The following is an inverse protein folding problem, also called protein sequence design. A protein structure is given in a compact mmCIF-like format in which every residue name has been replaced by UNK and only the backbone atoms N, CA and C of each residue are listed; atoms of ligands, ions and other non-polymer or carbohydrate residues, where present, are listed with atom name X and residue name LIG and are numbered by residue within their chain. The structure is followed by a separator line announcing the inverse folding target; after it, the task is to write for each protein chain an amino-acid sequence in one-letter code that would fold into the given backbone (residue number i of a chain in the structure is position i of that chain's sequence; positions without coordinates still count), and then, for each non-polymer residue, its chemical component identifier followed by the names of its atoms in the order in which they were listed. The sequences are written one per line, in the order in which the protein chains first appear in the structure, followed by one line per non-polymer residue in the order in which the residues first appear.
data_IF_472885517372
#
_entry.id   IF_472885517372
#
_cell.length_a   1.000
_cell.length_b   1.000
_cell.length_c   1.000
_cell.angle_alpha   90.00
_cell.angle_beta   90.00
_cell.angle_gamma   90.00
#
_symmetry.space_group_name_H-M   'P 1'
#
loop_
_entity.id
_entity.type
_entity.pdbx_description
1 polymer ?
#
# COMPACT_ATOMS: atom_id res chain seq x y z
N UNK A 1 -1.19 11.15 -1.32
CA UNK A 1 -2.20 9.50 -0.86
C UNK A 1 -1.51 9.35 0.99
N UNK A 2 -2.97 8.17 1.49
CA UNK A 2 -2.46 8.11 2.73
C UNK A 2 -2.29 6.24 2.66
N UNK A 3 -1.59 6.02 3.27
CA UNK A 3 -1.22 4.54 3.70
C UNK A 3 -1.66 4.01 5.39
N UNK A 4 -1.47 2.76 5.58
CA UNK A 4 -1.47 2.25 6.67
C UNK A 4 -0.36 3.03 8.23
N UNK A 5 0.27 3.09 7.37
CA UNK A 5 1.76 3.50 7.92
C UNK A 5 2.36 4.75 7.50
N UNK A 6 2.18 5.56 6.64
CA UNK A 6 2.59 6.83 5.79
C UNK A 6 1.60 7.63 5.22
N UNK A 7 2.12 8.88 5.27
CA UNK A 7 1.75 10.12 4.28
C UNK A 7 2.21 10.30 2.96
N UNK A 8 1.89 10.39 1.91
CA UNK A 8 2.81 10.46 0.51
C UNK A 8 2.47 11.74 -0.10
N UNK A 9 2.97 12.28 -0.77
CA UNK A 9 2.95 13.13 -2.15
C UNK A 9 3.70 13.36 -2.90
N UNK A 10 3.56 12.49 -3.57
CA UNK A 10 4.15 12.45 -5.20
C UNK A 10 3.83 13.49 -6.33
N UNK A 11 4.97 13.69 -6.84
CA UNK A 11 5.09 14.09 -8.43
C UNK A 11 6.13 14.63 -8.99
N UNK A 12 5.87 14.89 -10.67
CA UNK A 12 6.64 14.91 -11.64
C UNK A 12 6.99 15.97 -12.18
N UNK A 13 7.41 16.96 -12.57
CA UNK A 13 7.67 17.70 -13.09
C UNK A 13 9.19 17.81 -14.17
N UNK A 14 8.44 18.65 -15.99
CA UNK A 14 9.53 18.99 -16.27
C UNK A 14 10.57 20.28 -15.38
N UNK A 15 11.88 20.18 -15.91
CA UNK A 15 12.89 21.23 -15.03
C UNK A 15 12.35 22.77 -15.42
N UNK A 16 11.58 22.96 -16.82
CA UNK A 16 10.54 24.50 -16.96
C UNK A 16 9.31 24.33 -16.47
N UNK A 17 8.74 23.46 -15.01
CA UNK A 17 7.56 23.13 -14.22
C UNK A 17 8.14 23.08 -12.92
N UNK A 18 9.33 23.17 -12.68
CA UNK A 18 9.63 22.90 -11.20
C UNK A 18 8.61 23.99 -10.23
N UNK A 19 8.60 25.32 -10.34
CA UNK A 19 7.65 26.08 -9.60
C UNK A 19 6.65 25.77 -9.73
N UNK A 20 6.03 24.95 -10.25
CA UNK A 20 4.22 24.83 -10.27
C UNK A 20 4.45 23.12 -9.22
N UNK A 21 5.05 22.49 -9.75
CA UNK A 21 5.25 21.05 -8.76
C UNK A 21 5.13 21.77 -6.93
N UNK A 22 6.31 22.76 -6.86
CA UNK A 22 6.80 23.24 -5.44
C UNK A 22 5.09 24.00 -4.96
N UNK A 23 4.43 24.73 -6.08
CA UNK A 23 3.10 25.31 -5.68
C UNK A 23 2.17 24.07 -5.60
N UNK A 24 1.79 23.45 -5.78
CA UNK A 24 1.02 21.86 -5.87
C UNK A 24 1.56 21.39 -4.71
N UNK A 25 2.58 21.13 -4.31
CA UNK A 25 3.17 20.62 -2.94
C UNK A 25 2.62 21.41 -1.50
N UNK A 26 2.71 22.78 -1.91
CA UNK A 26 2.55 23.45 -0.76
C UNK A 26 1.30 23.67 -0.66
N UNK A 27 0.56 23.73 -1.72
CA UNK A 27 -1.34 23.53 -1.74
C UNK A 27 -1.66 22.36 -1.14
N UNK A 28 -0.83 21.17 -1.65
CA UNK A 28 -1.46 19.99 -1.23
C UNK A 28 -1.34 19.82 0.67
N UNK A 29 -0.75 20.67 0.92
CA UNK A 29 -0.52 20.92 2.37
C UNK A 29 -1.36 22.10 3.16
N UNK A 30 -1.54 23.02 2.73
CA UNK A 30 -1.94 23.93 3.36
C UNK A 30 -3.92 24.58 2.41
N UNK A 31 -4.09 23.88 1.24
CA UNK A 31 -5.69 24.16 0.86
C UNK A 31 -5.93 23.11 0.39
N UNK A 32 -6.29 22.36 0.78
CA UNK A 32 -6.70 21.10 -0.23
C UNK A 32 -8.48 21.41 -0.39
N UNK A 33 -8.68 21.17 -1.40
CA UNK A 33 -10.18 21.42 -2.14
C UNK A 33 -11.01 20.31 -1.90
N UNK A 34 -11.76 20.58 -1.29
CA UNK A 34 -13.38 19.49 -1.44
C UNK A 34 -13.78 19.70 -2.92
N UNK A 35 -13.95 18.57 -3.32
CA UNK A 35 -15.16 18.47 -4.59
C UNK A 35 -15.87 17.39 -5.08
N UNK A 36 -17.05 17.67 -4.49
CA UNK A 36 -18.30 16.56 -4.35
C UNK A 36 -18.50 15.64 -5.37
N UNK A 37 -18.52 16.53 -6.86
CA UNK A 37 -18.20 15.95 -7.88
C UNK A 37 -17.70 15.06 -8.46
N UNK A 38 -16.26 15.11 -8.48
CA UNK A 38 -15.41 14.69 -8.77
C UNK A 38 -15.38 13.45 -7.24
N UNK A 39 -15.36 13.26 -5.89
CA UNK A 39 -15.84 12.10 -5.25
C UNK A 39 -16.86 11.05 -5.40
N UNK A 40 -17.97 11.79 -6.11
CA UNK A 40 -18.84 11.34 -6.55
C UNK A 40 -18.52 10.14 -7.28
N UNK A 41 -18.20 10.84 -9.13
CA UNK A 41 -17.74 10.12 -9.89
C UNK A 41 -16.55 9.18 -9.42
N UNK A 42 -15.51 9.41 -8.66
CA UNK A 42 -14.43 8.33 -7.83
C UNK A 42 -15.20 7.20 -7.36
N UNK A 43 -16.13 7.55 -6.36
CA UNK A 43 -17.04 6.87 -5.54
C UNK A 43 -17.80 5.74 -6.68
N UNK A 44 -18.61 5.94 -7.78
CA UNK A 44 -19.23 4.73 -8.56
C UNK A 44 -18.10 4.22 -9.38
N UNK A 45 -17.26 4.76 -9.85
CA UNK A 45 -16.32 3.97 -10.93
C UNK A 45 -15.38 2.78 -9.54
N UNK A 46 -15.14 3.50 -8.81
CA UNK A 46 -14.22 2.44 -7.74
C UNK A 46 -15.19 1.60 -6.91
N UNK A 47 -16.75 1.48 -6.60
CA UNK A 47 -17.69 1.26 -6.70
C UNK A 47 -17.52 -0.59 -7.64
N UNK A 48 -17.93 0.03 -8.86
CA UNK A 48 -18.05 -0.79 -9.89
C UNK A 48 -16.81 -1.54 -10.49
N UNK A 49 -15.41 -1.12 -9.98
CA UNK A 49 -14.17 -1.88 -10.49
C UNK A 49 -14.39 -3.17 -9.07
N UNK A 50 -14.79 -2.47 -7.78
CA UNK A 50 -14.40 -3.48 -6.80
C UNK A 50 -15.75 -4.54 -7.23
N UNK A 51 -16.75 -4.69 -7.71
CA UNK A 51 -17.74 -5.31 -8.19
C UNK A 51 -17.39 -6.20 -8.65
N UNK A 52 -16.25 -6.26 -10.17
CA UNK A 52 -16.15 -6.73 -11.24
C UNK A 52 -14.52 -7.53 -10.25
N UNK A 53 -13.53 -7.03 -9.64
CA UNK A 53 -12.89 -7.41 -8.84
C UNK A 53 -13.63 -9.24 -7.86
N UNK A 54 -14.33 -8.92 -7.25
CA UNK A 54 -14.92 -10.19 -6.40
C UNK A 54 -15.53 -11.25 -7.76
N UNK A 55 -15.62 -10.79 -8.92
CA UNK A 55 -15.54 -11.87 -9.62
C UNK A 55 -14.66 -12.75 -10.00
N UNK A 56 -14.06 -12.15 -9.85
CA UNK A 56 -12.05 -13.15 -10.20
C UNK A 56 -11.95 -13.79 -8.71
N UNK A 57 -11.65 -15.76 -9.22
CA UNK A 57 -11.44 -15.88 -8.55
C UNK A 57 -10.30 -16.51 -7.39
N UNK A 58 -8.97 -15.77 -7.83
CA UNK A 58 -7.67 -15.09 -7.56
C UNK A 58 -7.79 -14.25 -6.24
N UNK A 59 -8.87 -13.12 -6.27
CA UNK A 59 -9.13 -12.41 -5.31
C UNK A 59 -9.91 -13.35 -4.30
N UNK A 60 -10.89 -13.89 -4.26
CA UNK A 60 -11.41 -14.81 -3.15
C UNK A 60 -10.58 -15.59 -2.65
N UNK A 61 -9.73 -16.04 -3.45
CA UNK A 61 -8.43 -17.13 -2.85
C UNK A 61 -7.23 -15.86 -2.33
N UNK A 62 -7.13 -15.16 -2.56
CA UNK A 62 -6.47 -13.79 -1.62
C UNK A 62 -7.22 -13.59 -0.57
N UNK A 63 -8.47 -12.94 -0.60
CA UNK A 63 -9.42 -12.57 0.76
C UNK A 63 -9.34 -13.65 1.95
N UNK A 64 -9.62 -14.91 1.04
CA UNK A 64 -9.11 -15.87 2.15
C UNK A 64 -7.98 -16.30 3.03
N UNK A 65 -7.05 -16.03 2.35
CA UNK A 65 -5.65 -16.15 2.45
C UNK A 65 -5.65 -15.51 3.38
N UNK A 66 -6.08 -13.62 3.04
CA UNK A 66 -5.54 -12.95 4.22
C UNK A 66 -6.27 -12.89 5.26
N UNK A 67 -7.43 -13.49 5.48
CA UNK A 67 -8.14 -13.78 6.71
C UNK A 67 -7.60 -15.15 7.63
N UNK A 68 -7.02 -15.85 6.76
CA UNK A 68 -6.38 -17.03 7.16
C UNK A 68 -5.39 -16.44 7.64
N UNK A 69 -4.41 -15.91 7.60
CA UNK A 69 -3.50 -15.50 8.24
C UNK A 69 -3.75 -14.60 9.80
N UNK A 70 -4.51 -13.23 9.07
CA UNK A 70 -4.86 -12.00 9.97
C UNK A 70 -5.97 -11.99 10.32
N UNK A 71 -7.26 -13.04 10.79
CA UNK A 71 -8.32 -13.30 11.15
C UNK A 71 -9.31 -12.03 10.39
N UNK A 72 -9.85 -11.32 11.45
CA UNK A 72 -10.97 -10.52 10.97
C UNK A 72 -10.17 -8.89 10.76
N UNK A 73 -9.14 -9.23 10.92
CA UNK A 73 -8.55 -7.77 11.09
C UNK A 73 -8.55 -6.70 9.79
N UNK A 74 -9.26 -5.52 10.22
CA UNK A 74 -9.66 -4.36 9.08
C UNK A 74 -8.45 -4.33 8.87
N UNK A 75 -7.24 -3.58 8.92
CA UNK A 75 -6.04 -3.15 8.65
C UNK A 75 -5.25 -4.08 7.49
N UNK A 76 -5.45 -5.43 7.53
CA UNK A 76 -5.10 -6.86 6.92
C UNK A 76 -6.34 -7.06 5.56
N UNK A 77 -7.71 -6.40 6.02
CA UNK A 77 -8.58 -6.40 5.05
C UNK A 77 -8.75 -5.58 3.65
N UNK A 78 -9.26 -5.75 2.02
CA UNK A 78 -9.30 -5.18 1.20
C UNK A 78 -10.92 -4.50 1.15
N UNK A 79 -10.47 -3.06 0.54
CA UNK A 79 -11.69 -2.32 0.45
C UNK A 79 -12.62 -3.38 -0.64
N UNK A 80 -14.33 -2.93 -0.05
CA UNK A 80 -15.37 -3.78 -0.40
C UNK A 80 -16.46 -2.72 -1.37
N UNK A 81 -17.18 -3.20 -2.02
CA UNK A 81 -18.40 -1.91 -2.55
C UNK A 81 -19.49 -1.63 -1.60
N UNK A 82 -19.60 -2.47 -0.35
CA UNK A 82 -20.56 -2.20 0.62
C UNK A 82 -19.54 -1.38 1.89
N UNK A 83 -18.45 -1.16 1.95
CA UNK A 83 -17.61 -0.17 2.86
C UNK A 83 -18.23 0.96 2.30
N UNK A 84 -18.25 1.29 1.04
CA UNK A 84 -18.62 2.99 0.75
C UNK A 84 -20.06 3.61 1.29
N UNK A 85 -20.96 2.57 2.41
CA UNK A 85 -22.07 3.23 2.87
C UNK A 85 -21.54 3.59 4.43
N UNK A 86 -20.47 3.52 4.40
CA UNK A 86 -19.73 3.70 5.99
C UNK A 86 -18.63 4.77 5.61
N UNK A 87 -18.43 5.46 4.40
CA UNK A 87 -16.76 6.79 4.12
C UNK A 87 -17.79 7.32 3.91
N UNK A 88 -17.36 8.68 4.53
CA UNK A 88 -17.92 9.97 4.84
C UNK A 88 -16.61 11.07 4.57
N UNK A 89 -17.08 11.90 3.15
CA UNK A 89 -15.83 12.48 2.11
C UNK A 89 -15.46 13.58 3.10
N UNK A 90 -16.42 14.51 3.76
CA UNK A 90 -16.11 15.46 4.64
C UNK A 90 -15.49 14.90 6.16
N UNK A 91 -15.74 13.51 6.57
CA UNK A 91 -14.56 12.73 7.24
C UNK A 91 -13.04 12.73 6.75
N UNK A 92 -12.76 12.17 5.21
CA UNK A 92 -11.62 12.21 4.94
C UNK A 92 -10.99 13.70 4.84
N UNK A 93 -11.46 14.00 4.54
CA UNK A 93 -11.08 15.82 4.15
C UNK A 93 -10.43 15.78 5.45
N UNK A 94 -11.37 15.77 7.12
CA UNK A 94 -10.73 16.20 8.51
C UNK A 94 -9.57 15.60 8.70
N UNK A 95 -9.58 13.84 7.95
CA UNK A 95 -8.54 13.12 8.52
C UNK A 95 -7.45 13.72 7.64
N UNK A 96 -7.41 14.33 6.29
CA UNK A 96 -6.51 14.76 5.87
C UNK A 96 -6.03 15.77 6.05
N UNK A 97 -6.74 16.98 6.58
CA UNK A 97 -6.18 18.26 6.78
C UNK A 97 -5.75 17.92 8.48
N UNK A 98 -5.90 16.98 9.38
CA UNK A 98 -5.34 16.82 10.33
C UNK A 98 -3.95 16.40 10.68
N UNK A 99 -3.55 15.22 9.39
CA UNK A 99 -1.98 14.77 8.95
C UNK A 99 -1.30 15.27 8.06
N UNK A 100 -1.60 16.30 7.44
CA UNK A 100 -0.89 17.43 6.43
C UNK A 100 -0.75 18.82 7.56
N UNK A 101 -1.46 19.08 8.57
CA UNK A 101 -1.67 20.02 9.27
C UNK A 101 -0.21 20.28 9.86
N UNK A 102 0.33 19.50 10.20
CA UNK A 102 2.26 19.88 10.52
C UNK A 102 3.55 19.23 9.58
N UNK A 103 4.54 19.92 8.83
CA UNK A 103 5.24 19.16 8.17
C UNK A 103 6.30 18.81 8.95
N UNK A 104 6.47 18.46 10.14
CA UNK A 104 7.56 18.60 10.95
C UNK A 104 8.30 16.88 10.73
N UNK A 105 7.23 16.04 9.81
CA UNK A 105 7.59 14.40 10.23
C UNK A 105 8.07 13.80 8.88
N UNK A 106 7.84 15.11 7.82
CA UNK A 106 7.73 15.03 6.30
C UNK A 106 9.07 14.81 6.20
N UNK A 107 9.97 14.06 5.25
CA UNK A 107 11.14 13.95 4.43
C UNK A 107 10.97 14.40 3.28
N UNK A 108 11.49 15.53 2.45
CA UNK A 108 11.39 16.05 1.13
C UNK A 108 12.21 15.56 0.26
N UNK A 109 12.00 14.44 -0.81
CA UNK A 109 13.43 13.85 -1.38
C UNK A 109 13.11 13.87 -3.36
N UNK A 110 14.07 14.62 -3.71
CA UNK A 110 13.98 15.16 -4.75
C UNK A 110 15.07 14.07 -5.65
N UNK A 111 14.92 13.55 -7.07
CA UNK A 111 15.61 12.82 -7.57
C UNK A 111 14.92 13.03 -9.17
N UNK A 112 17.00 13.60 -9.62
CA UNK A 112 16.39 13.78 -11.15
C UNK A 112 17.83 14.74 -11.49
N UNK A 113 18.10 15.18 -13.13
CA UNK A 113 19.19 16.37 -13.13
C UNK A 113 18.57 17.78 -12.62
N UNK A 114 19.06 17.62 -11.53
CA UNK A 114 18.87 18.62 -10.18
C UNK A 114 19.85 19.43 -9.57
N UNK A 115 20.27 21.34 -9.91
CA UNK A 115 20.85 22.49 -9.58
C UNK A 115 20.59 22.45 -8.18
N UNK A 116 21.23 22.03 -7.39
CA UNK A 116 20.97 22.50 -6.08
C UNK A 116 20.60 24.15 -5.91
N UNK A 117 21.01 25.16 -6.34
CA UNK A 117 20.89 26.31 -6.21
C UNK A 117 19.92 27.24 -7.44
N UNK A 118 19.50 25.81 -7.97
CA UNK A 118 18.00 26.27 -8.81
C UNK A 118 17.27 25.79 -8.05
N UNK A 119 16.73 24.69 -7.26
CA UNK A 119 16.19 24.39 -6.29
C UNK A 119 15.73 25.41 -5.11
N UNK A 120 16.87 25.66 -4.19
CA UNK A 120 17.01 26.19 -3.23
C UNK A 120 15.62 27.61 -3.09
N UNK A 121 15.74 28.17 -4.21
CA UNK A 121 14.65 29.54 -4.03
C UNK A 121 13.21 29.02 -3.63
N UNK A 122 12.85 27.94 -4.21
CA UNK A 122 11.27 27.01 -4.29
C UNK A 122 11.51 26.48 -2.77
N UNK A 123 12.25 25.66 -2.76
CA UNK A 123 12.93 25.27 -0.78
C UNK A 123 12.65 26.51 -0.17
N UNK A 124 13.00 27.37 0.15
CA UNK A 124 13.06 28.55 0.95
C UNK A 124 11.20 29.03 1.25
N UNK A 125 10.91 29.29 -0.42
CA UNK A 125 9.64 29.51 -0.71
C UNK A 125 8.30 28.72 -0.01
N UNK A 126 8.58 27.77 -0.24
CA UNK A 126 7.32 26.83 -0.27
C UNK A 126 7.42 25.97 0.70
N UNK A 127 8.31 24.87 0.83
CA UNK A 127 8.88 24.08 1.93
C UNK A 127 9.41 24.07 2.90
N UNK A 128 10.04 25.43 3.23
CA UNK A 128 10.51 26.22 4.51
C UNK A 128 9.45 27.32 5.07
N UNK A 129 8.45 27.26 4.63
CA UNK A 129 7.29 27.93 4.62
C UNK A 129 5.87 27.36 5.57
N UNK A 130 5.80 26.05 5.03
CA UNK A 130 5.06 24.80 5.72
C UNK A 130 4.69 24.95 7.12
N UNK A 131 3.75 24.73 7.39
CA UNK A 131 3.19 24.95 9.25
C UNK A 131 4.00 23.69 9.47
N UNK A 132 4.58 23.99 10.59
CA UNK A 132 5.44 22.92 11.44
C UNK A 132 5.50 23.39 12.74
N UNK A 133 5.00 22.05 13.59
CA UNK A 133 4.69 22.34 15.34
C UNK A 133 5.98 21.69 15.74
N UNK A 134 7.05 21.13 15.27
CA UNK A 134 7.50 20.07 15.80
C UNK A 134 7.63 19.06 16.12
N UNK A 135 5.70 18.26 16.16
CA UNK A 135 5.74 17.84 16.33
C UNK A 135 5.86 15.98 15.58
N UNK A 136 6.85 15.13 16.00
CA UNK A 136 7.13 13.89 14.84
C UNK A 136 6.07 12.70 15.60
N UNK A 137 4.92 12.07 14.85
CA UNK A 137 4.68 11.17 15.37
C UNK A 137 5.58 9.62 15.29
N UNK A 138 4.95 8.94 16.55
CA UNK A 138 5.69 7.60 16.62
C UNK A 138 4.71 6.70 16.05
N UNK A 139 4.83 5.79 14.83
CA UNK A 139 4.23 4.82 15.09
C UNK A 139 4.07 3.58 16.07
N UNK A 140 2.45 3.03 16.52
CA UNK A 140 2.03 2.19 17.28
C UNK A 140 2.31 1.14 16.81
N UNK A 141 3.72 -0.21 17.41
CA UNK A 141 3.61 -1.08 17.15
C UNK A 141 2.35 -2.03 17.38
N UNK A 142 1.93 -1.62 18.59
CA UNK A 142 0.51 -2.54 18.61
C UNK A 142 -0.49 -2.93 17.64
N UNK A 143 -0.62 -2.28 16.79
CA UNK A 143 -1.74 -2.02 15.54
C UNK A 143 -0.94 -2.44 14.67
N UNK A 144 0.06 -3.29 14.10
CA UNK A 144 0.57 -4.17 12.88
C UNK A 144 -0.09 -5.23 13.10
N UNK A 145 -0.51 -5.55 11.82
CA UNK A 145 -1.77 -7.11 12.25
C UNK A 145 -0.56 -7.92 12.42
N UNK A 146 -0.77 -8.76 13.19
CA UNK A 146 0.12 -10.01 13.86
C UNK A 146 -0.58 -11.30 12.87
N UNK A 147 0.54 -12.01 12.14
CA UNK A 147 0.17 -13.63 11.98
C UNK A 147 -0.13 -14.07 12.92
N UNK A 148 -1.47 -15.13 12.32
CA UNK A 148 -2.10 -16.04 13.35
C UNK A 148 -0.89 -17.15 13.85
N UNK A 149 -1.03 -17.47 15.13
CA UNK A 149 0.38 -18.24 15.12
C UNK A 149 -0.17 -19.51 15.44
N UNK A 150 0.75 -21.21 15.52
CA UNK A 150 -0.41 -22.43 15.43
C UNK A 150 0.37 -22.68 14.21
N UNK A 151 -0.78 -24.52 13.88
CA UNK A 151 -0.97 -25.11 12.93
C UNK A 151 -2.34 -24.41 12.44
N UNK A 152 -3.20 -24.02 10.84
CA UNK A 152 -3.88 -23.81 10.73
C UNK A 152 -3.92 -24.12 9.19
N UNK A 153 -5.38 -24.54 8.73
CA UNK A 153 -5.89 -25.06 7.69
C UNK A 153 -6.87 -24.87 6.99
N UNK A 154 -6.95 -23.60 6.06
CA UNK A 154 -8.05 -23.30 5.43
C UNK A 154 -8.15 -24.08 3.79
N UNK A 155 -9.54 -24.33 3.78
CA UNK A 155 -10.49 -25.22 2.84
C UNK A 155 -11.45 -24.05 2.01
N UNK A 156 -11.24 -24.15 0.83
CA UNK A 156 -12.81 -24.04 0.23
C UNK A 156 -12.83 -23.79 -1.40
N UNK A 157 -13.86 -23.67 -1.31
CA UNK A 157 -14.04 -24.36 -3.25
C UNK A 157 -14.96 -22.97 -3.53
N UNK A 158 -14.79 -22.58 -4.94
CA UNK A 158 -15.37 -22.05 -5.95
C UNK A 158 -15.86 -21.94 -7.21
N UNK A 159 -17.02 -22.11 -7.93
CA UNK A 159 -17.76 -22.77 -9.00
C UNK A 159 -16.50 -21.94 -9.72
N UNK A 160 -16.03 -22.31 -11.22
CA UNK A 160 -14.81 -21.93 -12.23
C UNK A 160 -15.30 -23.37 -13.52
N UNK A 161 -15.51 -21.58 -14.66
CA UNK A 161 -15.25 -22.79 -15.94
C UNK A 161 -14.29 -23.85 -16.17
N UNK A 162 -13.07 -23.32 -15.91
CA UNK A 162 -12.07 -24.48 -15.81
C UNK A 162 -11.46 -24.43 -14.48
N UNK A 163 -11.86 -26.25 -14.07
CA UNK A 163 -10.90 -26.51 -12.71
C UNK A 163 -9.78 -25.93 -12.27
N UNK A 164 -9.57 -25.29 -11.32
CA UNK A 164 -7.91 -24.99 -11.11
C UNK A 164 -8.02 -24.85 -9.24
N UNK A 165 -7.07 -25.74 -8.41
CA UNK A 165 -6.21 -26.22 -7.38
C UNK A 165 -5.47 -24.55 -7.01
N UNK A 166 -5.42 -24.23 -6.25
CA UNK A 166 -4.57 -23.23 -6.01
C UNK A 166 -3.92 -23.47 -4.38
N UNK A 167 -2.77 -23.49 -3.98
CA UNK A 167 -2.48 -23.97 -2.88
C UNK A 167 -1.37 -22.97 -2.27
N UNK A 168 -1.74 -22.66 -1.16
CA UNK A 168 -0.70 -21.68 -0.03
C UNK A 168 0.02 -22.49 0.66
N UNK A 169 1.26 -22.61 1.07
CA UNK A 169 1.69 -23.05 2.81
C UNK A 169 2.52 -21.67 2.64
N UNK A 170 2.12 -21.46 4.13
CA UNK A 170 2.57 -20.30 4.49
C UNK A 170 3.48 -20.96 6.19
N UNK A 171 4.83 -20.04 6.22
CA UNK A 171 5.57 -20.34 7.18
C UNK A 171 6.31 -19.18 7.94
N UNK A 172 5.80 -18.98 9.09
CA UNK A 172 6.36 -17.34 9.96
C UNK A 172 7.12 -18.02 11.05
N UNK A 173 8.10 -16.95 11.60
CA UNK A 173 9.02 -17.08 12.02
C UNK A 173 9.20 -15.80 12.61
N UNK A 174 10.45 -15.53 13.84
CA UNK A 174 10.89 -14.27 14.04
C UNK A 174 12.51 -14.89 13.56
N UNK A 175 12.69 -13.06 12.83
CA UNK A 175 14.16 -12.83 12.16
C UNK A 175 14.67 -11.93 12.87
N UNK A 176 15.47 -11.70 12.94
CA UNK A 176 16.11 -10.54 13.51
C UNK A 176 16.61 -9.74 11.64
N UNK A 177 16.02 -7.83 11.92
CA UNK A 177 16.09 -7.44 10.75
C UNK A 177 17.36 -6.78 10.72
N UNK A 178 18.23 -7.55 9.74
CA UNK A 178 19.78 -6.94 9.12
C UNK A 178 20.17 -7.59 8.04
N UNK A 179 21.04 -6.84 7.52
CA UNK A 179 21.61 -7.41 6.12
C UNK A 179 21.77 -8.95 5.95
N UNK A 180 22.94 -9.37 6.66
CA UNK A 180 22.83 -10.87 6.48
C UNK A 180 21.91 -11.65 6.80
N UNK A 181 20.63 -11.61 7.42
CA UNK A 181 19.28 -12.55 7.25
C UNK A 181 18.57 -12.27 6.52
N UNK A 182 18.94 -10.84 5.68
CA UNK A 182 17.98 -10.52 4.23
C UNK A 182 18.53 -11.57 3.11
N UNK A 183 19.94 -11.21 3.07
CA UNK A 183 20.80 -11.96 2.00
C UNK A 183 20.42 -13.56 2.14
N UNK A 184 20.69 -13.99 3.13
CA UNK A 184 20.20 -15.30 3.20
C UNK A 184 18.82 -15.74 3.46
N UNK A 185 17.62 -15.18 3.70
CA UNK A 185 16.61 -15.41 3.33
C UNK A 185 16.16 -15.11 1.28
N UNK A 186 16.78 -14.47 1.08
CA UNK A 186 16.81 -14.34 -0.96
C UNK A 186 17.64 -15.22 -1.57
N UNK A 187 18.70 -16.01 -0.63
CA UNK A 187 19.41 -16.93 -1.15
C UNK A 187 18.64 -18.10 -0.95
N UNK A 188 18.11 -18.16 0.08
CA UNK A 188 17.24 -19.19 0.60
C UNK A 188 15.95 -19.66 -0.81
N UNK A 189 15.40 -18.15 -1.09
CA UNK A 189 14.29 -18.23 -1.32
C UNK A 189 14.73 -18.75 -3.20
N UNK A 190 15.85 -17.98 -3.66
CA UNK A 190 16.09 -18.55 -4.68
C UNK A 190 16.42 -19.89 -4.98
N UNK A 191 17.13 -20.49 -3.50
CA UNK A 191 17.37 -22.60 -3.70
C UNK A 191 15.61 -23.44 -3.94
N UNK A 192 15.11 -22.70 -3.07
CA UNK A 192 13.38 -23.04 -3.02
C UNK A 192 13.01 -22.75 -4.45
N UNK A 193 13.09 -22.11 -5.26
CA UNK A 193 12.39 -22.08 -6.27
C UNK A 193 12.72 -22.37 -7.62
N UNK A 194 14.32 -22.81 -7.79
CA UNK A 194 14.88 -24.01 -8.32
C UNK A 194 14.31 -25.22 -7.67
N UNK A 195 14.56 -25.90 -6.45
CA UNK A 195 14.10 -27.07 -6.41
C UNK A 195 12.30 -27.58 -6.59
N UNK A 196 11.75 -26.29 -6.34
CA UNK A 196 10.02 -26.64 -6.62
C UNK A 196 10.14 -26.61 -8.12
N UNK A 197 10.59 -25.31 -8.77
CA UNK A 197 10.57 -25.61 -10.19
C UNK A 197 10.94 -26.91 -10.97
N UNK A 198 12.29 -27.72 -10.21
CA UNK A 198 12.27 -29.32 -10.75
C UNK A 198 11.15 -29.98 -10.39
N UNK A 199 11.00 -30.09 -9.34
CA UNK A 199 10.11 -31.30 -8.70
C UNK A 199 8.66 -31.38 -9.07
N UNK A 200 8.08 -30.25 -8.65
CA UNK A 200 7.25 -29.21 -8.78
C UNK A 200 6.17 -29.58 -10.29
N UNK A 201 7.04 -28.89 -10.96
CA UNK A 201 6.85 -28.29 -12.39
C UNK A 201 7.44 -29.60 -13.35
N UNK A 202 8.49 -29.88 -13.20
CA UNK A 202 9.19 -30.74 -14.46
C UNK A 202 9.58 -32.08 -13.97
N UNK A 203 9.11 -32.65 -12.84
CA UNK A 203 8.62 -34.18 -12.57
C UNK A 203 7.24 -34.45 -12.44
N UNK A 204 6.28 -33.59 -11.85
CA UNK A 204 4.99 -33.76 -11.51
C UNK A 204 4.50 -33.31 -12.86
N UNK A 205 4.71 -32.09 -13.51
CA UNK A 205 4.21 -31.12 -15.01
C UNK A 205 2.20 -30.99 -14.49
N UNK A 206 2.78 -30.56 -13.03
CA UNK A 206 0.85 -30.53 -12.28
C UNK A 206 0.86 -28.60 -12.23
N UNK A 207 1.79 -27.98 -12.78
CA UNK A 207 1.70 -26.51 -12.80
C UNK A 207 2.99 -25.59 -13.47
N UNK A 208 1.95 -24.58 -13.93
CA UNK A 208 3.49 -23.96 -14.89
C UNK A 208 4.36 -22.80 -13.87
N UNK A 209 4.02 -22.97 -12.88
CA UNK A 209 4.36 -21.63 -11.38
C UNK A 209 4.48 -22.14 -10.19
N UNK A 210 5.59 -22.10 -9.61
CA UNK A 210 5.53 -22.67 -8.14
C UNK A 210 6.54 -21.07 -7.34
#
# INVERSE_FOLDING_TARGET
SLSQDSENVNGMAAPSDLRTLFELIYLSFTAPRMDEEAYASFETRTKAQLQNMELNPMVAFSDSLSKAVYGDNPRASRLRPQDFEHISYPRIMEMRKERFSDASGFVFTFVGNIQIDSIRPYIEQYLATLPSQGKIEKGNPAEVPSMRKGDYMNRFNRSMEIPKVTVANLYTGQMEYNLENIITATALKQVMDLVYYEKVREKEGGTYGV
#
